data_IF_083819562336
#
_entry.id   IF_083819562336
#
_cell.length_a   1.000
_cell.length_b   1.000
_cell.length_c   1.000
_cell.angle_alpha   90.00
_cell.angle_beta   90.00
_cell.angle_gamma   90.00
#
_symmetry.space_group_name_H-M   'P 1'
#
loop_
_entity.id
_entity.type
_entity.pdbx_description
1 polymer ?
#
# COMPACT_ATOMS: atom_id res chain seq x y z
N UNK A 1 -11.26 -16.11 2.25
CA UNK A 1 -11.75 -14.76 2.94
C UNK A 1 -12.57 -13.58 1.96
N UNK A 2 -14.15 -14.05 2.52
CA UNK A 2 -14.64 -12.79 1.64
C UNK A 2 -14.61 -11.42 1.89
N UNK A 3 -14.23 -11.26 2.99
CA UNK A 3 -13.75 -10.05 4.18
C UNK A 3 -13.46 -9.85 4.92
N UNK A 4 -12.11 -8.76 5.17
CA UNK A 4 -11.47 -8.66 6.23
C UNK A 4 -10.57 -7.14 6.64
N UNK A 5 -11.27 -6.89 7.94
CA UNK A 5 -10.60 -5.38 8.31
C UNK A 5 -9.58 -5.59 9.44
N UNK A 6 -8.77 -4.53 9.32
CA UNK A 6 -8.10 -4.83 10.60
C UNK A 6 -7.31 -3.19 9.98
N UNK A 7 -7.36 -3.13 11.15
CA UNK A 7 -6.76 -1.49 12.13
C UNK A 7 -5.08 -1.58 12.45
N UNK A 8 -4.47 -0.58 12.01
CA UNK A 8 -3.42 -0.45 11.65
C UNK A 8 -3.11 1.11 12.60
N UNK A 9 -3.67 0.72 14.18
CA UNK A 9 -3.48 2.32 14.80
C UNK A 9 -2.53 1.85 16.43
N UNK A 10 -1.18 2.48 16.08
CA UNK A 10 -0.10 2.53 16.70
C UNK A 10 0.48 1.42 16.45
N UNK A 11 1.25 1.07 17.96
CA UNK A 11 1.88 -0.39 18.08
C UNK A 11 1.21 -1.73 18.02
N UNK A 12 1.14 -2.35 16.22
CA UNK A 12 0.48 -3.55 16.25
C UNK A 12 1.02 -4.50 16.29
N UNK A 13 0.51 -5.71 17.15
CA UNK A 13 1.32 -6.92 17.12
C UNK A 13 0.09 -8.15 16.72
N UNK A 14 0.88 -8.58 15.48
CA UNK A 14 0.06 -9.90 14.66
C UNK A 14 0.54 -11.22 15.68
N UNK A 15 -0.26 -11.49 16.78
CA UNK A 15 -0.07 -13.16 17.02
C UNK A 15 -0.67 -14.35 16.33
N UNK A 16 -0.22 -15.36 16.44
CA UNK A 16 -1.07 -16.39 15.86
C UNK A 16 -0.57 -17.93 15.99
N UNK A 17 -0.70 -18.89 15.74
CA UNK A 17 0.00 -20.20 15.29
C UNK A 17 0.75 -20.06 13.83
N UNK A 18 1.52 -20.82 13.29
CA UNK A 18 1.84 -20.78 11.77
C UNK A 18 0.83 -21.19 11.35
N UNK A 19 0.73 -20.87 9.95
CA UNK A 19 -0.60 -20.76 8.71
C UNK A 19 -1.38 -19.82 8.85
N UNK A 20 -1.52 -19.17 9.92
CA UNK A 20 -3.05 -17.94 10.51
C UNK A 20 -3.01 -17.17 9.06
N UNK A 21 -2.10 -16.93 8.41
CA UNK A 21 -2.17 -15.78 7.73
C UNK A 21 -1.29 -14.97 7.58
N UNK A 22 -0.91 -14.44 8.99
CA UNK A 22 0.76 -13.23 9.51
C UNK A 22 1.34 -13.16 8.07
N UNK A 23 2.24 -13.73 7.75
CA UNK A 23 2.91 -13.49 6.32
C UNK A 23 1.67 -12.73 5.31
N UNK A 24 0.65 -13.38 5.28
CA UNK A 24 -0.48 -13.15 4.09
C UNK A 24 -0.41 -11.80 4.58
N UNK A 25 -0.60 -10.89 5.83
CA UNK A 25 -1.30 -9.74 6.11
C UNK A 25 -0.34 -8.92 5.89
N UNK A 26 1.16 -9.12 6.17
CA UNK A 26 2.39 -8.75 6.37
C UNK A 26 2.78 -7.81 4.46
N UNK A 27 2.61 -9.02 3.94
CA UNK A 27 2.85 -8.62 2.61
C UNK A 27 2.01 -8.18 1.61
N UNK A 28 0.53 -7.47 1.95
CA UNK A 28 -0.57 -6.51 1.73
C UNK A 28 0.42 -4.78 1.95
N UNK A 29 0.14 -5.28 3.12
CA UNK A 29 0.59 -4.04 3.77
C UNK A 29 2.40 -3.77 3.39
N UNK A 30 3.10 -4.59 3.14
CA UNK A 30 4.51 -4.15 2.15
C UNK A 30 3.99 -3.77 0.82
N UNK A 31 2.65 -4.50 0.26
CA UNK A 31 2.51 -4.00 -1.53
C UNK A 31 1.86 -2.80 -1.03
N UNK A 32 1.61 -1.92 -0.29
CA UNK A 32 1.40 -0.53 0.00
C UNK A 32 2.21 0.10 -0.24
N UNK A 33 3.23 -0.19 0.08
CA UNK A 33 4.61 0.98 0.31
C UNK A 33 5.33 0.59 -0.93
N UNK A 34 5.70 -0.51 -1.04
CA UNK A 34 6.59 -1.05 -2.50
C UNK A 34 6.01 -1.47 -3.79
N UNK A 35 4.58 -1.41 -3.99
CA UNK A 35 3.76 -2.10 -4.84
C UNK A 35 4.69 -2.64 -5.96
N UNK A 36 5.58 -3.58 -6.02
CA UNK A 36 6.71 -4.27 -6.14
C UNK A 36 6.14 -5.69 -6.02
N UNK A 37 5.52 -6.46 -6.53
CA UNK A 37 4.89 -8.08 -6.44
C UNK A 37 6.42 -8.92 -6.20
N UNK A 38 6.94 -8.49 -6.89
CA UNK A 38 8.60 -9.69 -7.29
C UNK A 38 9.32 -9.16 -5.81
N UNK A 39 8.95 -8.67 -5.20
CA UNK A 39 10.23 -8.39 -3.74
C UNK A 39 9.43 -8.49 -3.30
N UNK A 40 8.00 -8.99 -2.73
CA UNK A 40 7.51 -9.18 -1.44
C UNK A 40 7.79 -10.50 -0.66
N UNK A 41 8.83 -11.10 -1.36
CA UNK A 41 8.96 -12.38 -0.16
C UNK A 41 8.35 -13.75 -0.81
N UNK A 42 7.44 -13.84 -2.02
CA UNK A 42 6.77 -14.79 -2.33
C UNK A 42 7.73 -16.02 -2.87
N UNK A 43 7.60 -17.29 -1.91
CA UNK A 43 8.33 -18.13 -2.29
C UNK A 43 8.21 -19.08 -3.89
N UNK A 44 8.66 -19.30 -5.05
CA UNK A 44 8.45 -19.55 -6.42
C UNK A 44 7.40 -20.40 -6.63
N UNK A 45 7.39 -21.30 -5.16
CA UNK A 45 6.61 -22.80 -5.15
C UNK A 45 4.93 -22.12 -5.02
N UNK A 46 4.90 -21.07 -4.75
CA UNK A 46 3.44 -20.38 -4.20
C UNK A 46 3.02 -19.80 -5.37
N UNK A 47 1.60 -19.20 -5.30
CA UNK A 47 0.89 -18.75 -5.86
C UNK A 47 1.63 -17.41 -6.33
N UNK A 48 1.44 -16.33 -7.05
CA UNK A 48 1.87 -15.20 -7.41
C UNK A 48 1.30 -14.51 -6.42
N UNK A 49 1.60 -13.01 -6.13
CA UNK A 49 0.53 -11.87 -5.83
C UNK A 49 -1.05 -12.02 -6.29
N UNK A 50 -0.46 -11.55 -7.56
CA UNK A 50 -1.73 -11.17 -7.99
C UNK A 50 -3.02 -12.69 -8.01
N UNK A 51 -2.59 -13.76 -8.74
CA UNK A 51 -3.22 -15.19 -8.05
C UNK A 51 -3.73 -15.11 -6.47
N UNK A 52 -3.00 -15.22 -5.81
CA UNK A 52 -3.20 -15.09 -4.17
C UNK A 52 -4.44 -14.12 -4.01
N UNK A 53 -3.90 -12.64 -4.11
CA UNK A 53 -4.94 -11.69 -3.63
C UNK A 53 -5.65 -10.94 -4.40
N UNK A 54 -6.07 -10.99 -5.76
CA UNK A 54 -7.13 -10.85 -6.94
C UNK A 54 -7.26 -12.32 -7.47
N UNK A 55 -7.76 -13.11 -6.81
CA UNK A 55 -8.05 -14.58 -7.21
C UNK A 55 -9.12 -14.46 -8.52
N UNK A 56 -10.08 -13.08 -8.31
CA UNK A 56 -11.75 -12.58 -9.07
C UNK A 56 -11.38 -11.22 -9.31
N UNK A 57 -11.72 -11.13 -10.38
CA UNK A 57 -12.27 -9.40 -11.02
C UNK A 57 -13.04 -8.62 -9.71
N UNK A 58 -13.41 -9.56 -8.82
CA UNK A 58 -14.21 -8.43 -7.59
C UNK A 58 -13.57 -8.15 -6.84
N UNK A 59 -12.15 -8.96 -6.22
CA UNK A 59 -10.92 -8.79 -5.21
C UNK A 59 -10.46 -7.43 -5.26
N UNK A 60 -10.88 -7.00 -4.15
CA UNK A 60 -10.34 -5.70 -3.74
C UNK A 60 -9.54 -5.45 -2.91
N UNK A 61 -7.99 -4.69 -2.64
CA UNK A 61 -7.89 -4.51 -1.23
C UNK A 61 -8.19 -2.76 -1.34
N UNK A 62 -8.15 -2.11 -0.07
CA UNK A 62 -8.33 -1.11 0.18
C UNK A 62 -7.82 -0.60 1.45
N UNK A 63 -6.74 0.45 1.21
CA UNK A 63 -5.67 0.60 2.15
C UNK A 63 -6.25 2.43 2.60
N UNK A 64 -6.89 2.47 3.98
CA UNK A 64 -7.16 4.03 4.23
C UNK A 64 -5.89 4.50 4.92
N UNK A 65 -6.13 5.79 4.64
CA UNK A 65 -4.56 6.79 4.98
C UNK A 65 -5.51 7.76 5.99
N UNK A 66 -4.89 7.83 7.15
CA UNK A 66 -5.15 8.98 7.92
C UNK A 66 -4.27 9.84 7.55
N UNK A 67 -4.46 11.29 7.83
CA UNK A 67 -3.88 12.61 7.69
C UNK A 67 -4.67 13.32 8.42
N UNK A 68 -3.88 14.96 8.95
CA UNK A 68 -4.17 15.68 10.35
C UNK A 68 -5.91 16.15 9.60
N UNK A 69 -5.68 16.08 7.98
CA UNK A 69 -7.03 17.36 7.24
C UNK A 69 -8.00 15.91 6.90
N UNK A 70 -7.73 14.87 7.30
CA UNK A 70 -8.84 13.59 6.91
C UNK A 70 -8.46 12.36 6.70
N UNK A 71 -9.10 11.62 6.14
CA UNK A 71 -8.21 10.36 5.59
C UNK A 71 -8.75 10.35 3.73
N UNK A 72 -8.21 9.71 3.03
CA UNK A 72 -8.52 8.87 1.51
C UNK A 72 -8.01 7.44 1.66
N UNK A 73 -8.46 6.36 0.53
CA UNK A 73 -8.28 5.56 0.69
C UNK A 73 -7.40 5.48 -0.71
N UNK A 74 -6.38 4.35 -0.60
CA UNK A 74 -6.22 3.97 -1.93
C UNK A 74 -6.47 2.34 -2.40
N UNK A 75 -7.41 2.07 -3.33
CA UNK A 75 -7.52 1.06 -4.00
C UNK A 75 -6.82 0.14 -4.95
N UNK A 76 -6.43 -0.69 -4.48
CA UNK A 76 -6.23 -1.59 -5.48
C UNK A 76 -7.24 -2.81 -6.18
N UNK A 77 -7.17 -2.66 -7.50
CA UNK A 77 -7.75 -3.99 -8.08
C UNK A 77 -7.10 -4.68 -9.01
N UNK A 78 -8.40 -5.22 -9.57
CA UNK A 78 -7.46 -6.28 -11.03
C UNK A 78 -8.63 -5.70 -12.17
N UNK A 79 -7.89 -5.17 -12.98
CA UNK A 79 -8.35 -4.23 -14.41
C UNK A 79 -7.76 -4.83 -15.70
N UNK A 80 -8.22 -5.74 -16.54
CA UNK A 80 -7.12 -6.35 -17.68
C UNK A 80 -6.51 -7.48 -17.56
N UNK A 81 -6.29 -8.34 -16.49
CA UNK A 81 -5.76 -9.08 -15.73
C UNK A 81 -4.16 -8.19 -14.94
N UNK A 82 -4.05 -7.17 -14.71
CA UNK A 82 -3.06 -6.49 -13.92
C UNK A 82 -4.01 -5.48 -12.94
N UNK A 83 -3.07 -6.25 -11.89
CA UNK A 83 -3.39 -5.03 -10.17
C UNK A 83 -3.51 -3.56 -10.91
N UNK A 84 -3.99 -2.51 -10.47
CA UNK A 84 -4.10 -1.33 -10.54
C UNK A 84 -4.73 -0.12 -9.93
N UNK A 85 -4.74 0.90 -9.35
CA UNK A 85 -4.57 1.70 -8.33
C UNK A 85 -5.63 2.76 -8.60
N UNK A 86 -6.47 3.29 -7.71
CA UNK A 86 -7.65 4.33 -7.80
C UNK A 86 -7.07 4.85 -6.38
N UNK A 87 -6.74 6.15 -6.20
CA UNK A 87 -7.53 7.47 -5.17
C UNK A 87 -8.75 7.45 -5.01
N UNK A 88 -9.38 7.53 -3.44
CA UNK A 88 -10.17 7.73 -3.06
C UNK A 88 -10.60 8.97 -2.27
N UNK A 89 -11.16 10.43 -2.07
CA UNK A 89 -11.11 11.47 -1.16
C UNK A 89 -12.35 10.85 -0.30
N UNK A 90 -12.15 10.08 0.49
CA UNK A 90 -12.92 10.07 1.62
C UNK A 90 -12.51 8.69 2.77
N UNK A 91 -12.90 8.34 4.00
CA UNK A 91 -12.55 7.80 4.47
C UNK A 91 -13.50 6.15 4.31
N UNK A 92 -12.82 4.92 4.32
CA UNK A 92 -13.42 4.07 4.59
C UNK A 92 -14.69 3.59 4.60
N UNK A 93 -15.70 3.62 3.90
CA UNK A 93 -16.85 2.62 4.40
C UNK A 93 -17.40 1.68 3.54
N UNK A 94 -17.38 0.57 4.13
CA UNK A 94 -17.34 -0.97 3.87
C UNK A 94 -18.85 -1.45 3.01
N UNK A 95 -19.19 -0.33 2.87
CA UNK A 95 -20.70 -0.79 2.63
C UNK A 95 -20.78 0.13 0.86
N UNK A 96 -19.56 0.79 0.64
CA UNK A 96 -18.91 0.79 -0.85
C UNK A 96 -18.54 -0.52 -1.88
N UNK A 97 -17.93 -1.42 -1.02
CA UNK A 97 -17.77 -2.86 -1.79
C UNK A 97 -18.64 -4.04 -1.09
N UNK A 98 -19.20 -4.24 0.00
CA UNK A 98 -19.98 -5.24 0.24
C UNK A 98 -21.60 -4.93 0.91
N UNK A 99 -22.20 -5.96 0.65
CA UNK A 99 -23.95 -5.53 0.84
C UNK A 99 -24.22 -6.10 2.25
N UNK A 100 -25.37 -5.84 2.53
CA UNK A 100 -25.68 -6.05 3.92
C UNK A 100 -25.64 -7.64 4.45
N UNK A 101 -25.24 -8.42 3.35
CA UNK A 101 -25.24 -10.56 3.74
C UNK A 101 -23.35 -10.01 3.30
N UNK A 102 -22.59 -9.39 3.55
CA UNK A 102 -21.05 -9.17 3.42
C UNK A 102 -20.42 -9.91 2.27
N UNK A 103 -21.46 -9.77 1.31
CA UNK A 103 -20.96 -10.03 0.22
C UNK A 103 -20.38 -8.89 -0.60
N UNK A 104 -19.78 -9.14 -1.91
CA UNK A 104 -18.69 -8.02 -2.24
C UNK A 104 -19.59 -7.96 -3.84
N UNK A 105 -19.45 -6.40 -4.01
CA UNK A 105 -20.03 -6.28 -4.81
C UNK A 105 -19.58 -6.68 -6.03
N UNK A 106 -20.74 -7.46 -7.45
CA UNK A 106 -20.08 -8.46 -8.40
C UNK A 106 -18.96 -7.27 -9.35
N UNK A 107 -19.04 -6.25 -9.37
CA UNK A 107 -18.47 -5.24 -10.89
C UNK A 107 -17.99 -3.70 -10.11
N UNK A 108 -16.91 -3.62 -10.64
CA UNK A 108 -16.50 -2.02 -10.40
C UNK A 108 -17.01 -1.34 -10.52
N UNK A 109 -18.34 -1.15 -11.89
CA UNK A 109 -19.18 0.10 -12.11
C UNK A 109 -20.22 -0.01 -11.31
N UNK A 110 -20.24 -0.82 -9.80
CA UNK A 110 -21.83 -1.03 -9.01
C UNK A 110 -20.78 -0.23 -7.96
N UNK A 111 -19.77 0.00 -7.49
CA UNK A 111 -18.81 0.22 -6.47
C UNK A 111 -18.57 2.27 -7.02
N UNK A 112 -17.73 2.01 -8.42
CA UNK A 112 -18.23 3.66 -8.80
C UNK A 112 -18.97 4.58 -8.50
N UNK A 113 -20.09 3.90 -8.97
CA UNK A 113 -21.09 4.51 -9.01
C UNK A 113 -21.86 4.96 -7.23
N UNK A 114 -21.58 3.69 -6.64
CA UNK A 114 -21.92 4.19 -5.13
C UNK A 114 -20.98 5.21 -4.69
N UNK A 115 -20.09 5.26 -4.67
CA UNK A 115 -18.83 6.15 -4.02
C UNK A 115 -18.66 7.67 -5.20
N UNK A 116 -18.93 7.54 -5.94
CA UNK A 116 -18.40 8.73 -7.29
C UNK A 116 -19.93 9.40 -6.82
N UNK A 117 -20.80 9.46 -6.23
CA UNK A 117 -22.40 10.12 -5.87
C UNK A 117 -21.91 11.15 -4.85
N UNK A 118 -20.99 10.60 -4.27
CA UNK A 118 -20.53 11.87 -2.84
C UNK A 118 -18.79 12.22 -3.21
N UNK A 119 -18.43 11.41 -3.73
CA UNK A 119 -16.64 11.61 -3.21
C UNK A 119 -15.77 11.30 -4.79
N UNK A 120 -14.66 11.98 -4.46
CA UNK A 120 -13.88 11.86 -5.96
C UNK A 120 -13.29 10.89 -5.85
N UNK A 121 -13.51 10.40 -7.26
CA UNK A 121 -12.49 9.15 -7.40
C UNK A 121 -11.42 9.38 -8.53
N UNK A 122 -9.98 9.18 -8.50
CA UNK A 122 -9.02 9.38 -9.51
C UNK A 122 -9.23 8.71 -10.24
N UNK A 123 -8.65 8.98 -11.50
CA UNK A 123 -8.02 8.14 -12.86
C UNK A 123 -7.13 6.86 -12.57
N UNK A 124 -7.70 5.76 -13.04
CA UNK A 124 -6.87 4.45 -12.83
C UNK A 124 -5.19 4.93 -13.22
N UNK A 125 -4.70 4.33 -12.40
CA UNK A 125 -2.85 4.43 -11.94
C UNK A 125 -2.84 2.64 -12.42
N UNK A 126 -1.97 3.09 -13.90
CA UNK A 126 -2.02 1.50 -14.38
C UNK A 126 -0.28 0.98 -14.18
N UNK A 127 0.44 1.72 -13.72
CA UNK A 127 1.62 1.66 -13.27
C UNK A 127 2.32 0.87 -11.63
N UNK A 128 2.88 0.00 -11.47
CA UNK A 128 3.56 0.22 -9.99
C UNK A 128 4.48 1.30 -9.46
N UNK A 129 5.51 1.65 -10.70
CA UNK A 129 5.81 3.14 -10.57
C UNK A 129 5.49 4.10 -10.47
N UNK A 130 4.34 4.60 -11.21
CA UNK A 130 3.69 5.66 -10.61
C UNK A 130 2.78 5.48 -9.85
N UNK A 131 2.68 4.31 -9.07
CA UNK A 131 1.71 4.51 -8.13
C UNK A 131 2.72 4.99 -6.73
N UNK A 132 3.93 4.43 -6.94
CA UNK A 132 4.74 4.46 -6.02
C UNK A 132 5.47 6.27 -6.04
N UNK A 133 5.78 6.76 -7.07
CA UNK A 133 6.29 8.34 -7.43
C UNK A 133 4.85 9.31 -6.64
N UNK A 134 3.19 8.80 -6.54
CA UNK A 134 2.68 9.18 -5.94
C UNK A 134 3.01 9.35 -4.59
N UNK A 135 3.38 7.91 -4.44
CA UNK A 135 2.99 7.61 -2.55
C UNK A 135 4.14 8.17 -2.06
N UNK A 136 5.29 8.07 -2.65
CA UNK A 136 6.32 8.71 -2.03
C UNK A 136 7.06 10.21 -2.40
N UNK A 137 6.12 10.99 -2.82
CA UNK A 137 5.59 12.61 -3.57
C UNK A 137 6.98 12.53 -4.75
N UNK A 138 7.14 11.75 -5.77
CA UNK A 138 7.84 12.09 -6.82
C UNK A 138 7.32 12.87 -7.69
N UNK A 139 6.64 13.62 -7.80
CA UNK A 139 5.49 14.72 -8.40
C UNK A 139 6.56 15.39 -9.45
N UNK A 140 7.28 15.21 -10.14
CA UNK A 140 7.69 15.42 -11.02
C UNK A 140 7.21 15.51 -12.24
N UNK A 141 6.47 14.69 -12.50
CA UNK A 141 6.14 14.52 -13.79
C UNK A 141 4.90 15.57 -13.63
N UNK A 142 4.40 15.78 -15.36
CA UNK A 142 2.84 16.99 -14.99
C UNK A 142 1.65 15.83 -15.04
N UNK A 143 1.56 14.66 -15.35
CA UNK A 143 1.02 13.82 -15.47
C UNK A 143 0.41 13.38 -13.57
N UNK A 144 1.15 13.37 -13.06
CA UNK A 144 1.39 13.06 -11.93
C UNK A 144 0.48 14.32 -10.76
N UNK A 145 0.86 15.44 -11.33
CA UNK A 145 0.22 16.60 -10.41
C UNK A 145 -1.34 16.35 -9.60
N UNK A 146 -2.26 16.07 -10.18
CA UNK A 146 -3.15 15.42 -9.72
C UNK A 146 -3.22 14.78 -8.18
N UNK A 147 -2.44 14.42 -8.29
CA UNK A 147 -2.15 12.84 -7.58
C UNK A 147 -1.57 13.51 -5.86
N UNK A 148 -0.53 14.69 -6.18
CA UNK A 148 0.33 15.45 -5.03
C UNK A 148 -0.29 15.06 -3.91
N UNK A 149 -1.46 15.56 -3.28
CA UNK A 149 -2.54 15.04 -2.12
C UNK A 149 -2.29 13.65 -1.70
N UNK A 150 -1.73 13.05 -2.40
CA UNK A 150 -2.03 11.71 -1.80
C UNK A 150 -0.57 11.07 -1.19
N UNK A 151 0.53 11.88 -1.59
CA UNK A 151 1.39 11.91 -0.89
C UNK A 151 1.72 11.26 0.09
N UNK A 152 2.42 10.32 1.24
CA UNK A 152 2.69 9.79 2.26
C UNK A 152 3.88 10.21 3.05
N UNK A 153 4.74 10.88 2.03
CA UNK A 153 5.97 11.35 2.56
C UNK A 153 6.57 12.36 1.62
N UNK A 154 7.00 13.22 2.33
CA UNK A 154 8.00 14.32 1.69
C UNK A 154 9.28 14.09 0.90
N UNK A 155 9.20 14.02 -0.96
CA UNK A 155 9.91 13.40 -1.37
C UNK A 155 11.75 13.55 -1.03
N UNK A 156 12.13 15.30 -0.28
CA UNK A 156 13.11 15.46 -0.30
C UNK A 156 13.81 14.45 1.28
N UNK A 157 13.16 13.82 2.08
CA UNK A 157 13.43 13.94 3.28
C UNK A 157 14.01 12.25 2.82
N UNK A 158 12.65 11.32 2.18
CA UNK A 158 12.76 9.91 2.69
C UNK A 158 13.36 9.04 1.69
N UNK A 159 14.29 9.35 0.55
CA UNK A 159 14.34 8.01 -0.36
C UNK A 159 15.05 6.89 -0.40
N UNK A 160 15.10 6.78 1.11
CA UNK A 160 15.59 5.12 1.48
C UNK A 160 14.52 4.61 2.32
N UNK A 161 13.25 4.76 2.62
CA UNK A 161 11.82 4.59 3.02
C UNK A 161 11.68 2.64 2.77
N UNK A 162 11.23 2.63 1.06
CA UNK A 162 11.13 1.84 0.76
C UNK A 162 12.20 0.57 1.09
N UNK A 163 13.42 0.66 0.47
CA UNK A 163 14.38 0.10 0.80
C UNK A 163 14.64 -0.46 2.22
N UNK A 164 14.41 0.42 3.42
CA UNK A 164 14.38 -0.04 4.58
C UNK A 164 13.22 -0.70 5.08
N UNK A 165 12.06 -0.40 4.72
CA UNK A 165 10.42 -1.39 4.92
C UNK A 165 11.21 -2.20 4.23
N UNK A 166 11.39 -2.51 3.42
CA UNK A 166 11.47 -4.04 2.64
C UNK A 166 12.78 -4.85 2.92
N UNK A 167 13.52 -4.16 4.09
CA UNK A 167 14.89 -5.16 4.48
C UNK A 167 14.23 -5.18 5.79
N UNK A 168 13.23 -4.82 6.61
CA UNK A 168 13.19 -5.32 7.96
C UNK A 168 11.65 -6.13 7.87
N UNK A 169 10.47 -6.08 6.57
CA UNK A 169 9.52 -6.97 6.67
C UNK A 169 9.98 -8.27 6.35
N UNK A 170 11.16 -8.31 5.43
CA UNK A 170 11.61 -9.36 4.18
C UNK A 170 12.72 -9.98 5.04
N UNK A 171 13.67 -9.88 5.85
CA UNK A 171 14.76 -10.65 6.61
C UNK A 171 13.96 -11.33 8.05
N UNK A 172 14.17 -12.87 7.28
CA UNK A 172 13.72 -13.58 8.35
C UNK A 172 14.79 -13.97 9.63
N UNK A 173 16.05 -13.37 9.33
CA UNK A 173 17.25 -13.19 10.71
C UNK A 173 17.37 -11.86 10.66
N UNK A 174 16.70 -11.20 11.80
CA UNK A 174 16.88 -10.10 12.23
C UNK A 174 17.92 -10.13 13.30
N UNK A 175 19.26 -10.05 13.30
CA UNK A 175 20.50 -9.55 14.49
C UNK A 175 20.56 -8.53 14.60
N UNK A 176 20.72 -7.99 15.88
CA UNK A 176 20.86 -6.90 16.46
C UNK A 176 22.04 -6.02 15.19
N UNK A 177 22.90 -6.61 14.81
CA UNK A 177 23.92 -5.77 14.05
C UNK A 177 23.15 -5.21 12.79
N UNK A 178 22.19 -6.30 11.83
CA UNK A 178 21.13 -5.41 11.33
C UNK A 178 20.40 -4.29 11.59
N UNK A 179 19.97 -4.57 12.44
CA UNK A 179 18.97 -3.50 12.95
C UNK A 179 19.72 -1.85 13.27
N UNK A 180 20.84 -2.54 13.94
CA UNK A 180 22.24 -1.37 14.16
C UNK A 180 22.32 -0.68 12.77
N UNK A 181 22.93 -1.33 11.63
CA UNK A 181 23.36 -0.99 10.35
C UNK A 181 22.10 -0.07 9.70
N UNK A 182 20.69 -0.56 9.63
CA UNK A 182 20.02 0.28 9.26
C UNK A 182 19.32 1.37 9.83
N UNK A 183 19.85 1.10 11.24
CA UNK A 183 19.84 2.58 11.50
C UNK A 183 20.59 3.46 11.97
N UNK A 184 21.72 3.33 11.50
CA UNK A 184 22.49 3.76 11.70
C UNK A 184 22.64 4.77 10.09
N UNK A 185 22.52 3.90 8.80
CA UNK A 185 22.41 4.10 7.63
C UNK A 185 21.69 4.80 7.47
N UNK A 186 20.27 4.80 7.94
CA UNK A 186 19.56 5.61 7.72
C UNK A 186 19.37 7.22 8.70
N UNK A 187 20.10 7.18 9.85
CA UNK A 187 20.88 8.35 10.04
C UNK A 187 21.89 9.05 9.49
N UNK A 188 22.74 8.38 8.88
CA UNK A 188 24.10 9.05 8.36
C UNK A 188 23.49 9.74 6.91
N UNK A 189 22.57 9.15 6.59
CA UNK A 189 21.92 9.84 4.99
C UNK A 189 21.17 11.76 6.02
N UNK A 190 21.37 11.87 6.64
CA UNK A 190 20.57 13.04 7.20
C UNK A 190 21.92 13.81 7.49
N UNK A 191 23.26 13.22 7.88
CA UNK A 191 24.28 14.46 8.19
C UNK A 191 25.41 15.03 7.08
N UNK A 192 24.99 14.36 5.41
CA UNK A 192 25.91 15.16 4.70
C UNK A 192 25.35 16.94 4.29
N UNK A 193 24.42 17.70 5.05
CA UNK A 193 24.77 18.60 4.99
C UNK A 193 24.68 19.83 5.79
N UNK A 194 26.02 19.53 6.19
CA UNK A 194 27.12 20.71 7.15
C UNK A 194 28.23 20.91 6.47
N UNK A 195 27.70 22.68 5.40
CA UNK A 195 28.13 23.34 4.67
C UNK A 195 29.08 23.90 5.83
N UNK A 196 30.17 23.45 6.05
CA UNK A 196 31.08 24.37 7.11
C UNK A 196 31.75 25.83 6.10
N UNK A 197 30.84 26.83 5.72
CA UNK A 197 31.84 27.81 5.25
C UNK A 197 31.74 28.93 6.23
#
# INVERSE_FOLDING_TARGET
IPYAEVKLDGNVHFIGTQGVGKSTLLRALLFFYNADKLRLGIPKEKKSFDAFYFPYPNSYIVYEVMRENGAYCVLALKNQGRVMFRFIDAPFDSKWFIDERKLVYGEWSQIREQVGKKHYISSLVSSYEMYRDIIFGNNRRLELQPFRKYAIVESAKYQNIPRTIQNVFLNTKLDADFIKNTIIRSMSDEDNSIDLN
#
